data_IF_074869760499
#
_entry.id   IF_074869760499
#
_cell.length_a   1.000
_cell.length_b   1.000
_cell.length_c   1.000
_cell.angle_alpha   90.00
_cell.angle_beta   90.00
_cell.angle_gamma   90.00
#
_symmetry.space_group_name_H-M   'P 1'
#
loop_
_entity.id
_entity.type
_entity.pdbx_description
1 polymer ?
#
# COMPACT_ATOMS: atom_id res chain seq x y z
N UNK A 1 29.16 29.03 -35.83
CA UNK A 1 28.28 29.41 -34.90
C UNK A 1 26.91 28.64 -34.64
N UNK A 2 27.25 27.51 -34.29
CA UNK A 2 25.72 26.41 -34.64
C UNK A 2 25.77 25.66 -33.06
N UNK A 3 26.59 24.92 -32.66
CA UNK A 3 26.51 23.98 -31.26
C UNK A 3 26.22 24.53 -30.58
N UNK A 4 26.48 25.63 -30.08
CA UNK A 4 26.48 26.45 -28.48
C UNK A 4 24.94 26.69 -28.36
N UNK A 5 24.38 26.76 -29.59
CA UNK A 5 22.82 27.35 -29.18
C UNK A 5 21.78 26.64 -28.81
N UNK A 6 22.36 25.22 -29.36
CA UNK A 6 21.01 23.89 -28.67
C UNK A 6 21.56 23.45 -27.53
N UNK A 7 22.38 23.83 -26.98
CA UNK A 7 22.18 23.51 -25.88
C UNK A 7 21.39 24.18 -24.59
N UNK A 8 21.42 25.66 -24.70
CA UNK A 8 20.91 26.60 -23.96
C UNK A 8 19.17 26.52 -23.95
N UNK A 9 18.84 26.10 -25.39
CA UNK A 9 17.24 25.85 -25.42
C UNK A 9 16.89 24.28 -24.72
N UNK A 10 17.32 23.14 -24.51
CA UNK A 10 17.24 21.57 -23.85
C UNK A 10 17.17 22.80 -22.32
N UNK A 11 17.61 23.18 -21.74
CA UNK A 11 18.07 23.41 -19.71
C UNK A 11 16.98 24.84 -19.72
N UNK A 12 16.40 24.86 -20.69
CA UNK A 12 15.10 25.99 -20.36
C UNK A 12 13.80 24.87 -19.84
N UNK A 13 13.58 23.65 -20.85
CA UNK A 13 12.45 23.14 -21.16
C UNK A 13 11.91 22.22 -20.28
N UNK A 14 13.27 21.83 -19.53
CA UNK A 14 13.62 21.02 -17.92
C UNK A 14 13.22 22.08 -16.73
N UNK A 15 13.40 23.09 -16.70
CA UNK A 15 13.01 23.95 -15.33
C UNK A 15 11.62 24.15 -15.66
N UNK A 16 10.41 24.10 -16.55
CA UNK A 16 9.19 24.46 -16.89
C UNK A 16 8.33 23.30 -16.95
N UNK A 17 9.19 21.76 -16.67
CA UNK A 17 7.90 21.10 -16.29
C UNK A 17 8.23 21.00 -15.10
N UNK A 18 8.95 20.88 -14.18
CA UNK A 18 8.98 20.23 -12.85
C UNK A 18 8.03 21.41 -11.62
N UNK A 19 7.60 22.24 -12.80
CA UNK A 19 6.61 23.50 -11.03
C UNK A 19 5.15 23.40 -11.67
N UNK A 20 4.98 22.79 -12.47
CA UNK A 20 3.21 22.58 -12.55
C UNK A 20 2.79 21.49 -12.44
N UNK A 21 2.97 20.35 -11.33
CA UNK A 21 2.47 19.76 -10.53
C UNK A 21 2.18 19.90 -8.87
N UNK A 22 1.51 21.11 -8.97
CA UNK A 22 0.90 21.79 -7.36
C UNK A 22 -0.28 22.49 -7.61
N UNK A 23 -1.40 21.72 -7.39
CA UNK A 23 -2.57 22.05 -7.69
C UNK A 23 -3.99 21.63 -8.77
N UNK A 24 -4.14 20.57 -8.22
CA UNK A 24 -5.77 19.92 -8.32
C UNK A 24 -5.50 18.81 -8.34
N UNK A 25 -5.89 18.02 -7.44
CA UNK A 25 -7.03 18.51 -6.50
C UNK A 25 -8.49 18.53 -7.20
N UNK A 26 -8.68 17.25 -8.08
CA UNK A 26 -10.04 16.95 -8.46
C UNK A 26 -10.17 15.52 -7.84
N UNK A 27 -11.16 15.39 -6.72
CA UNK A 27 -11.38 13.86 -6.62
C UNK A 27 -11.85 12.96 -7.76
N UNK A 28 -10.61 12.43 -7.84
CA UNK A 28 -11.83 10.86 -8.43
C UNK A 28 -11.50 9.46 -7.30
N UNK A 29 -12.51 9.77 -6.77
CA UNK A 29 -12.93 8.30 -5.65
C UNK A 29 -12.82 7.28 -6.72
N UNK A 30 -11.60 6.34 -7.07
CA UNK A 30 -11.43 5.31 -7.43
C UNK A 30 -12.51 4.76 -7.06
N UNK A 31 -13.88 3.99 -7.71
CA UNK A 31 -14.35 3.12 -7.21
C UNK A 31 -13.76 1.49 -7.06
N UNK A 32 -13.27 1.45 -5.51
CA UNK A 32 -13.22 0.41 -5.53
C UNK A 32 -13.81 -0.87 -6.31
N UNK A 33 -13.22 -1.69 -7.17
CA UNK A 33 -13.87 -3.22 -7.61
C UNK A 33 -14.07 -4.08 -6.26
N UNK A 34 -15.22 -3.98 -5.89
CA UNK A 34 -15.98 -4.74 -4.41
C UNK A 34 -16.21 -5.82 -5.36
N UNK A 35 -15.44 -6.70 -5.93
CA UNK A 35 -15.57 -7.77 -5.82
C UNK A 35 -15.77 -8.62 -4.16
N UNK A 36 -17.27 -8.39 -3.86
CA UNK A 36 -17.78 -8.86 -2.70
C UNK A 36 -17.26 -10.71 -2.83
N UNK A 37 -16.21 -10.97 -2.81
CA UNK A 37 -16.01 -12.42 -1.89
C UNK A 37 -16.91 -11.99 -0.41
N UNK A 38 -17.92 -13.04 -0.57
CA UNK A 38 -18.50 -13.36 0.83
C UNK A 38 -17.15 -13.87 2.16
N UNK A 39 -16.90 -13.06 2.72
CA UNK A 39 -16.17 -13.54 3.95
C UNK A 39 -14.70 -12.62 3.67
N UNK A 40 -14.72 -11.96 2.64
CA UNK A 40 -13.24 -11.21 2.52
C UNK A 40 -12.84 -9.66 3.66
N UNK A 41 -11.47 -10.21 4.41
CA UNK A 41 -11.60 -9.33 5.25
C UNK A 41 -11.21 -7.63 4.77
N UNK A 42 -11.29 -6.52 4.54
CA UNK A 42 -11.37 -5.38 4.40
C UNK A 42 -9.88 -5.18 4.24
N UNK A 43 -9.22 -4.65 3.47
CA UNK A 43 -7.70 -4.67 3.74
C UNK A 43 -7.97 -2.97 2.44
N UNK A 44 -7.41 -2.34 3.91
CA UNK A 44 -6.83 -0.85 3.52
C UNK A 44 -5.12 -1.32 2.75
N UNK A 45 -5.49 -0.08 1.64
CA UNK A 45 -4.22 -0.07 1.01
C UNK A 45 -3.45 1.39 1.04
N UNK A 46 -2.34 1.42 1.22
CA UNK A 46 -1.35 2.82 1.47
C UNK A 46 -0.99 3.31 0.04
N UNK A 47 -1.00 4.17 -0.40
CA UNK A 47 -0.55 5.10 -1.49
C UNK A 47 1.14 4.18 -1.82
N UNK A 48 1.70 3.72 -2.59
CA UNK A 48 2.96 3.56 -3.25
C UNK A 48 3.99 4.57 -2.66
N UNK A 49 5.00 4.16 -1.99
CA UNK A 49 6.24 4.91 -2.13
C UNK A 49 7.67 4.21 -2.45
N UNK A 50 7.81 5.25 -3.31
CA UNK A 50 9.24 4.67 -4.12
C UNK A 50 10.36 5.42 -3.33
N UNK A 51 11.66 4.55 -3.00
CA UNK A 51 12.56 4.90 -2.35
C UNK A 51 13.34 4.08 -3.01
N UNK A 52 14.61 4.72 -3.12
CA UNK A 52 15.33 3.85 -3.76
C UNK A 52 15.83 2.68 -5.01
N UNK A 53 14.42 3.11 -5.88
CA UNK A 53 14.26 2.53 -6.52
C UNK A 53 13.73 1.01 -6.66
N UNK A 54 13.28 0.90 -4.78
CA UNK A 54 12.24 -0.05 -4.77
C UNK A 54 10.84 0.37 -4.52
N UNK A 55 9.87 -0.10 -4.72
CA UNK A 55 8.42 0.20 -4.13
C UNK A 55 8.30 -0.59 -3.32
N UNK A 56 7.20 0.63 -1.95
CA UNK A 56 6.94 0.30 -0.69
C UNK A 56 5.58 -0.13 -0.87
N UNK A 57 4.31 -0.74 -0.66
CA UNK A 57 3.45 -0.64 -0.25
C UNK A 57 2.63 -1.25 1.02
N UNK A 58 2.12 -0.09 1.90
CA UNK A 58 1.52 -0.61 2.97
C UNK A 58 0.00 -1.41 3.11
N UNK A 59 -0.23 -2.17 3.88
CA UNK A 59 -1.46 -2.85 3.71
C UNK A 59 -1.94 -2.81 4.98
N UNK A 60 -2.67 -2.69 5.52
CA UNK A 60 -3.81 -3.01 6.75
C UNK A 60 -5.19 -3.74 6.71
N UNK A 61 -5.50 -4.77 7.50
CA UNK A 61 -6.83 -5.00 7.88
C UNK A 61 -7.23 -5.57 9.46
N UNK A 62 -8.19 -5.25 9.84
CA UNK A 62 -8.83 -5.95 11.02
C UNK A 62 -8.50 -7.30 11.05
N UNK A 63 -7.87 -7.88 12.22
CA UNK A 63 -7.88 -8.76 12.22
C UNK A 63 -8.22 -9.48 13.56
N UNK A 64 -8.87 -10.52 13.95
CA UNK A 64 -9.07 -11.39 14.86
C UNK A 64 -8.80 -12.45 15.84
N UNK A 65 -7.65 -13.20 14.48
CA UNK A 65 -7.47 -14.26 15.02
C UNK A 65 -6.17 -14.43 14.02
N UNK A 66 -5.00 -15.52 14.52
CA UNK A 66 -4.14 -15.79 13.45
C UNK A 66 -4.56 -16.50 12.36
N UNK A 67 -5.22 -17.06 12.46
CA UNK A 67 -6.01 -17.91 10.65
C UNK A 67 -6.34 -16.73 10.07
N UNK A 68 -6.86 -15.58 10.64
CA UNK A 68 -7.38 -14.44 9.86
C UNK A 68 -6.35 -13.85 9.16
N UNK A 69 -4.71 -13.73 10.02
CA UNK A 69 -3.82 -13.21 9.34
C UNK A 69 -3.14 -14.39 7.98
N UNK A 70 -3.29 -15.73 8.37
CA UNK A 70 -2.67 -16.27 7.32
C UNK A 70 -3.66 -16.49 5.97
N UNK A 71 -4.76 -16.02 6.20
CA UNK A 71 -5.80 -16.22 4.96
C UNK A 71 -5.12 -14.67 4.30
N UNK A 72 -4.94 -13.98 4.66
CA UNK A 72 -5.10 -12.12 4.04
C UNK A 72 -3.37 -12.26 3.81
N UNK A 73 -2.41 -12.64 4.57
CA UNK A 73 -0.97 -12.98 3.53
C UNK A 73 -1.38 -13.95 2.35
N UNK A 74 -2.09 -15.26 2.39
CA UNK A 74 -2.28 -15.96 1.51
C UNK A 74 -2.90 -15.11 0.20
N UNK A 75 -3.80 -14.16 0.35
CA UNK A 75 -4.78 -13.70 -0.36
C UNK A 75 -4.13 -12.76 -1.34
N UNK A 76 -3.37 -11.86 -0.39
CA UNK A 76 -2.04 -11.22 -0.91
C UNK A 76 -1.10 -11.35 -1.92
N UNK A 77 -0.38 -12.78 -1.73
CA UNK A 77 0.31 -13.20 -2.60
C UNK A 77 -0.19 -13.92 -4.18
N UNK A 78 -2.07 -13.82 -3.75
CA UNK A 78 -2.32 -14.09 -4.98
C UNK A 78 -3.05 -13.21 -5.71
N UNK A 79 -3.00 -11.75 -5.47
CA UNK A 79 -3.78 -10.78 -5.79
C UNK A 79 -2.79 -9.72 -6.49
N UNK A 80 -2.83 -9.36 -7.80
CA UNK A 80 -2.07 -8.56 -8.78
C UNK A 80 -1.97 -7.21 -8.07
N UNK A 81 -1.24 -6.81 -8.04
CA UNK A 81 0.43 -6.94 -8.16
C UNK A 81 1.17 -7.37 -7.08
N UNK A 82 0.42 -7.82 -6.06
CA UNK A 82 1.14 -7.88 -5.33
C UNK A 82 1.96 -9.29 -5.05
N UNK A 83 1.17 -10.40 -5.72
CA UNK A 83 1.68 -11.53 -5.93
C UNK A 83 3.20 -11.75 -6.57
N UNK A 84 3.28 -10.40 -7.25
CA UNK A 84 5.23 -10.70 -7.35
C UNK A 84 5.71 -9.92 -6.55
N UNK A 85 5.53 -9.63 -5.56
CA UNK A 85 6.47 -8.83 -4.36
C UNK A 85 7.43 -9.28 -4.14
N UNK A 86 8.89 -8.67 -4.14
CA UNK A 86 9.67 -9.81 -3.76
C UNK A 86 10.04 -9.93 -2.23
N UNK A 87 9.52 -9.15 -1.13
CA UNK A 87 9.29 -9.23 0.27
C UNK A 87 7.91 -8.97 0.69
N UNK A 88 7.56 -9.97 1.72
CA UNK A 88 5.95 -9.21 2.35
C UNK A 88 6.51 -9.17 4.10
N UNK A 89 6.88 -8.14 4.65
CA UNK A 89 7.06 -8.48 5.81
C UNK A 89 5.75 -7.78 6.29
N UNK A 90 5.47 -8.64 7.55
CA UNK A 90 4.23 -8.52 8.16
C UNK A 90 4.18 -8.34 9.77
N UNK A 91 3.19 -7.76 10.43
CA UNK A 91 3.08 -7.70 11.89
C UNK A 91 1.86 -7.58 12.30
N UNK A 92 1.68 -8.19 13.24
CA UNK A 92 0.23 -8.17 13.12
C UNK A 92 0.25 -7.90 14.96
N UNK A 93 -1.34 -7.71 15.66
CA UNK A 93 -1.70 -7.73 17.33
C UNK A 93 -2.96 -8.39 17.60
N UNK A 94 -3.20 -9.23 18.18
CA UNK A 94 -4.49 -9.67 18.61
C UNK A 94 -4.73 -9.41 19.92
N UNK A 95 -5.75 -8.88 20.51
CA UNK A 95 -6.40 -9.17 21.96
C UNK A 95 -6.94 -10.30 22.33
N UNK A 96 -6.27 -11.10 23.17
CA UNK A 96 -6.45 -11.92 23.71
C UNK A 96 -7.38 -11.67 24.53
N UNK A 97 -8.43 -12.62 24.67
CA UNK A 97 -9.75 -12.56 25.82
C UNK A 97 -8.56 -12.63 27.10
N UNK A 98 -9.19 -12.27 27.59
CA UNK A 98 -8.83 -12.57 29.74
C UNK A 98 -9.81 -13.80 29.38
N UNK A 99 -8.75 -14.69 29.77
CA UNK A 99 -9.37 -16.20 30.59
C UNK A 99 -10.15 -16.21 31.39
N UNK A 100 -11.54 -15.90 31.58
CA UNK A 100 -12.11 -15.96 33.11
C UNK A 100 -11.54 -17.35 33.28
N UNK A 101 -11.22 -17.35 34.42
CA UNK A 101 -11.15 -18.57 35.15
C UNK A 101 -9.64 -19.30 35.84
N UNK A 102 -8.92 -18.16 37.04
CA UNK A 102 -8.52 -19.40 37.70
C UNK A 102 -9.24 -19.84 38.36
N UNK A 103 -8.84 -21.02 38.83
CA UNK A 103 -9.81 -21.53 39.92
C UNK A 103 -9.60 -20.70 41.08
N UNK A 104 -10.72 -20.28 41.63
CA UNK A 104 -11.29 -20.04 42.99
C UNK A 104 -10.34 -20.89 44.25
N UNK A 105 -9.15 -19.96 44.67
CA UNK A 105 -8.86 -21.22 45.92
C UNK A 105 -9.53 -20.96 47.01
N UNK A 106 -10.51 -21.87 47.28
CA UNK A 106 -11.57 -22.18 48.84
C UNK A 106 -10.30 -22.01 49.96
#
# INVERSE_FOLDING_TARGET
>A
AGARRALAAAVAEEAEGERRLVLAQEEEEDEDDATEQEGALPVAHSEPLLFKQCTFQGHAAPVASEMEVEILLQRLKQTEPWDECAVLPYAYRLQLEPSEGGPGEE
#
